data_IF_295801415328
#
_entry.id   IF_295801415328
#
_cell.length_a   1.000
_cell.length_b   1.000
_cell.length_c   1.000
_cell.angle_alpha   90.00
_cell.angle_beta   90.00
_cell.angle_gamma   90.00
#
_symmetry.space_group_name_H-M   'P 1'
#
loop_
_entity.id
_entity.type
_entity.pdbx_description
1 polymer ?
#
# COMPACT_ATOMS: atom_id res chain seq x y z
N UNK A 1 4.65 27.30 1.24
CA UNK A 1 4.36 25.71 0.67
C UNK A 1 5.18 25.11 0.71
N UNK A 2 5.82 23.93 1.43
CA UNK A 2 6.61 23.12 1.44
C UNK A 2 7.34 22.42 0.01
N UNK A 3 8.38 22.42 0.04
CA UNK A 3 8.86 21.01 -1.16
C UNK A 3 8.46 20.05 -0.90
N UNK A 4 8.27 19.48 -2.22
CA UNK A 4 7.98 18.35 -1.84
C UNK A 4 9.18 17.35 -2.73
N UNK A 5 9.64 16.58 -1.97
CA UNK A 5 10.84 15.50 -2.43
C UNK A 5 10.17 14.07 -2.53
N UNK A 6 11.28 13.50 -3.39
CA UNK A 6 11.17 11.94 -3.48
C UNK A 6 12.25 11.40 -2.87
N UNK A 7 11.85 10.91 -1.84
CA UNK A 7 12.04 9.81 -1.05
C UNK A 7 12.99 8.72 -1.11
N UNK A 8 12.05 7.47 -1.75
CA UNK A 8 12.80 6.36 -2.21
C UNK A 8 12.14 5.69 -3.62
N UNK A 9 12.02 5.01 -4.31
CA UNK A 9 11.13 3.88 -5.71
C UNK A 9 11.87 3.19 -5.94
N UNK A 10 11.13 2.25 -6.12
CA UNK A 10 11.24 0.85 -6.43
C UNK A 10 10.24 0.40 -7.68
N UNK A 11 10.84 -0.97 -7.99
CA UNK A 11 9.99 -1.47 -9.55
C UNK A 11 10.02 -2.83 -9.48
N UNK A 12 9.22 -3.44 -9.80
CA UNK A 12 9.33 -4.34 -10.30
C UNK A 12 9.93 -4.94 -11.70
N UNK A 13 10.25 -5.90 -11.80
CA UNK A 13 10.46 -6.20 -13.54
C UNK A 13 9.46 -5.99 -14.63
N UNK A 14 9.60 -6.16 -15.84
CA UNK A 14 8.58 -5.91 -16.75
C UNK A 14 8.42 -6.98 -17.71
N UNK A 15 7.62 -8.06 -17.01
CA UNK A 15 7.21 -8.82 -18.06
C UNK A 15 6.44 -8.60 -19.31
N UNK A 16 6.93 -9.35 -20.32
CA UNK A 16 6.32 -9.46 -21.75
C UNK A 16 4.58 -9.58 -21.66
N UNK A 17 3.86 -9.53 -22.65
CA UNK A 17 2.46 -9.90 -22.92
C UNK A 17 2.33 -11.25 -22.30
N UNK A 18 1.32 -11.93 -21.54
CA UNK A 18 1.61 -13.23 -21.84
C UNK A 18 2.38 -14.38 -21.22
N UNK A 19 3.68 -13.45 -20.71
CA UNK A 19 4.96 -13.81 -20.07
C UNK A 19 4.82 -14.31 -18.65
N UNK A 20 6.58 -13.92 -18.15
CA UNK A 20 6.56 -14.37 -16.63
C UNK A 20 5.50 -14.01 -15.79
N UNK A 21 5.03 -13.09 -15.57
CA UNK A 21 4.10 -12.18 -15.00
C UNK A 21 2.76 -12.19 -14.96
N UNK A 22 2.60 -13.39 -16.53
CA UNK A 22 0.67 -13.19 -16.92
C UNK A 22 -0.21 -13.88 -16.07
N UNK A 23 0.31 -14.40 -14.54
CA UNK A 23 0.00 -15.20 -13.12
C UNK A 23 -0.23 -14.68 -12.20
N UNK A 24 0.66 -13.02 -11.73
CA UNK A 24 0.90 -12.38 -10.82
C UNK A 24 -0.56 -11.15 -10.90
N UNK A 25 -1.14 -11.55 -10.63
CA UNK A 25 -2.33 -9.92 -10.63
C UNK A 25 -1.82 -8.70 -10.01
N UNK A 26 -2.12 -7.76 -10.81
CA UNK A 26 -1.68 -6.42 -11.15
C UNK A 26 -1.91 -5.70 -9.30
N UNK A 27 -2.79 -5.78 -8.55
CA UNK A 27 -2.78 -5.64 -7.24
C UNK A 27 -1.57 -6.10 -6.02
N UNK A 28 -1.01 -7.52 -6.86
CA UNK A 28 -0.34 -7.96 -5.68
C UNK A 28 1.41 -7.45 -5.88
N UNK A 29 1.28 -7.76 -7.70
CA UNK A 29 2.58 -6.12 -7.79
C UNK A 29 2.14 -5.03 -7.58
N UNK A 30 1.57 -4.37 -7.29
CA UNK A 30 1.45 -3.10 -7.09
C UNK A 30 1.52 -3.35 -5.06
N UNK A 31 1.20 -3.71 -4.28
CA UNK A 31 1.54 -4.34 -2.83
C UNK A 31 2.58 -4.30 -2.71
N UNK A 32 3.11 -5.54 -3.89
CA UNK A 32 4.68 -5.62 -3.09
C UNK A 32 5.56 -4.40 -3.35
N UNK A 33 5.45 -3.69 -4.76
CA UNK A 33 6.26 -2.23 -4.71
C UNK A 33 5.89 -1.12 -3.45
N UNK A 34 4.67 -1.24 -3.31
CA UNK A 34 4.58 -0.10 -1.93
C UNK A 34 5.36 -0.44 -0.93
N UNK A 35 4.90 -1.54 -0.84
CA UNK A 35 6.00 -2.20 0.54
C UNK A 35 7.32 -2.14 0.58
N UNK A 36 8.05 -2.58 -0.63
CA UNK A 36 9.34 -2.42 -0.79
C UNK A 36 9.68 -1.15 -0.68
N UNK A 37 8.88 -0.17 -1.02
CA UNK A 37 9.18 1.38 -1.46
C UNK A 37 9.51 1.79 0.37
N UNK A 38 8.75 1.40 0.83
CA UNK A 38 8.70 1.68 2.51
C UNK A 38 9.89 1.63 3.25
N UNK A 39 10.09 -0.08 3.51
CA UNK A 39 11.37 -1.10 3.66
C UNK A 39 12.53 -0.14 3.49
N UNK A 40 12.62 0.12 1.82
CA UNK A 40 13.83 0.72 1.49
C UNK A 40 13.99 2.25 1.99
N UNK A 41 12.90 2.87 2.25
CA UNK A 41 12.81 4.12 3.27
C UNK A 41 13.21 3.59 4.43
N UNK A 42 13.34 2.93 4.84
CA UNK A 42 13.12 2.57 7.00
C UNK A 42 12.18 2.81 7.93
N UNK A 43 10.69 2.91 6.63
CA UNK A 43 9.35 3.18 7.32
C UNK A 43 8.20 1.79 7.31
N UNK A 44 7.69 1.37 8.38
CA UNK A 44 6.53 1.02 7.96
C UNK A 44 5.25 1.91 8.43
N UNK A 45 3.98 1.70 8.01
CA UNK A 45 2.37 2.32 7.96
C UNK A 45 1.88 2.46 9.40
N UNK A 46 1.85 3.25 10.19
CA UNK A 46 1.02 3.24 11.79
C UNK A 46 0.36 3.99 11.53
N UNK A 47 -1.16 3.57 11.89
CA UNK A 47 -2.61 4.71 12.38
C UNK A 47 -2.03 5.80 13.25
N UNK A 48 -1.86 7.23 12.53
CA UNK A 48 -2.05 7.88 13.54
C UNK A 48 -3.07 8.19 14.68
N UNK A 49 -2.83 8.70 15.46
CA UNK A 49 -3.56 8.75 17.02
C UNK A 49 -4.69 9.48 16.78
N UNK A 50 -4.91 10.80 16.12
CA UNK A 50 -6.58 11.33 15.97
C UNK A 50 -7.21 10.52 14.77
N UNK A 51 -6.60 9.10 14.22
CA UNK A 51 -7.30 8.73 13.70
C UNK A 51 -8.22 7.64 14.39
N UNK A 52 -7.37 7.09 15.19
CA UNK A 52 -8.63 6.33 16.03
C UNK A 52 -9.93 7.11 17.19
N UNK A 53 -9.69 8.48 17.34
CA UNK A 53 -10.68 9.64 17.34
C UNK A 53 -11.64 9.78 16.53
N UNK A 54 -11.49 9.85 15.49
CA UNK A 54 -12.57 10.21 14.13
C UNK A 54 -12.95 8.61 13.42
N UNK A 55 -12.87 7.68 14.30
CA UNK A 55 -13.27 6.68 13.55
C UNK A 55 -15.07 6.42 14.79
N UNK A 56 -15.75 5.67 13.70
CA UNK A 56 -17.27 5.90 13.69
C UNK A 56 -17.21 4.96 15.12
N UNK A 57 -18.26 5.04 16.08
CA UNK A 57 -18.17 4.18 17.52
C UNK A 57 -18.66 2.96 17.37
N UNK A 58 -19.32 2.44 16.60
CA UNK A 58 -20.16 1.32 16.27
C UNK A 58 -18.28 0.43 15.21
N UNK A 59 -17.33 1.03 14.97
CA UNK A 59 -15.93 0.13 15.01
C UNK A 59 -14.77 0.62 15.67
N UNK A 60 -15.12 1.38 16.44
CA UNK A 60 -13.23 2.47 17.49
C UNK A 60 -12.88 1.02 18.21
N UNK A 61 -13.87 -0.36 18.24
CA UNK A 61 -13.03 -0.94 19.39
C UNK A 61 -12.53 -2.24 18.54
N UNK A 62 -13.46 -2.29 17.05
CA UNK A 62 -12.82 -3.16 16.34
C UNK A 62 -11.33 -3.34 16.07
N UNK A 63 -10.40 -4.65 16.05
CA UNK A 63 -9.56 -4.64 15.42
C UNK A 63 -8.75 -4.41 14.28
N UNK A 64 -7.92 -4.99 13.90
CA UNK A 64 -7.44 -5.25 12.57
C UNK A 64 -8.48 -6.56 11.82
N UNK A 65 -8.58 -6.33 10.79
CA UNK A 65 -9.67 -7.15 10.16
C UNK A 65 -8.89 -7.98 9.26
N UNK A 66 -9.60 -9.25 8.54
CA UNK A 66 -8.76 -10.82 8.59
C UNK A 66 -7.34 -10.15 7.61
N UNK A 67 -7.98 -9.72 6.86
CA UNK A 67 -6.55 -8.93 5.42
C UNK A 67 -5.86 -8.40 5.96
N UNK A 68 -6.59 -7.20 6.90
CA UNK A 68 -4.84 -6.23 7.98
C UNK A 68 -4.08 -7.13 8.72
N UNK A 69 -5.00 -7.93 9.41
CA UNK A 69 -3.99 -8.86 9.95
C UNK A 69 -3.01 -9.95 8.78
N UNK A 70 -2.96 -9.86 7.86
CA UNK A 70 -2.01 -10.72 7.03
C UNK A 70 -1.24 -9.85 6.24
N UNK A 71 -1.46 -8.49 5.95
CA UNK A 71 -0.61 -7.47 5.97
C UNK A 71 -0.07 -7.12 6.56
N UNK A 72 -0.22 -6.87 8.12
CA UNK A 72 0.79 -5.87 8.97
C UNK A 72 1.62 -6.74 9.77
N UNK A 73 2.53 -7.21 8.63
CA UNK A 73 3.86 -7.96 9.31
C UNK A 73 4.68 -7.06 8.69
N UNK A 74 5.49 -5.80 9.52
CA UNK A 74 6.96 -5.52 9.47
C UNK A 74 7.74 -5.51 10.33
N UNK A 75 8.68 -5.07 10.27
CA UNK A 75 9.87 -5.52 11.32
C UNK A 75 9.94 -4.18 11.99
N UNK A 76 10.55 -4.65 13.69
CA UNK A 76 10.19 -3.71 14.26
C UNK A 76 11.47 -2.70 14.29
N UNK A 77 12.72 -2.52 13.79
CA UNK A 77 13.54 -2.05 13.70
C UNK A 77 13.16 -0.63 12.57
N UNK A 78 11.96 -0.55 12.07
CA UNK A 78 11.45 0.15 11.50
C UNK A 78 10.45 1.50 12.01
N UNK A 79 10.81 2.50 11.15
CA UNK A 79 10.11 3.73 11.96
C UNK A 79 8.69 3.83 11.54
N UNK A 80 7.66 4.22 12.03
CA UNK A 80 6.48 4.41 12.22
C UNK A 80 6.45 5.72 11.01
N UNK A 81 5.36 5.85 9.94
CA UNK A 81 4.88 7.04 9.89
C UNK A 81 3.51 6.98 9.28
N UNK A 82 2.82 7.82 9.38
CA UNK A 82 1.50 7.96 8.71
C UNK A 82 1.49 7.77 7.55
N UNK A 83 0.66 7.57 6.95
CA UNK A 83 0.61 7.46 5.29
C UNK A 83 -1.02 8.36 5.08
N UNK A 84 -1.05 9.19 4.44
CA UNK A 84 -2.56 10.08 3.90
C UNK A 84 -2.97 9.36 2.99
N UNK A 85 -2.05 9.78 2.23
CA UNK A 85 -2.80 9.14 0.25
C UNK A 85 -1.91 8.14 -0.19
N UNK A 86 -2.64 7.33 -0.80
CA UNK A 86 -2.18 6.19 -1.97
C UNK A 86 -2.41 6.19 -2.92
N UNK A 87 -1.64 7.19 -4.11
CA UNK A 87 -2.33 7.13 -5.60
C UNK A 87 -2.00 5.93 -6.56
N UNK A 88 -2.84 5.63 -6.74
CA UNK A 88 -3.02 4.12 -7.87
C UNK A 88 -3.27 4.64 -8.99
N UNK A 89 -2.15 4.33 -10.47
CA UNK A 89 -2.48 4.44 -11.53
C UNK A 89 -2.79 3.00 -12.21
N UNK A 90 -3.72 2.62 -12.83
CA UNK A 90 -3.81 1.58 -13.74
C UNK A 90 -4.72 1.96 -14.91
N UNK A 91 -4.51 1.69 -15.93
CA UNK A 91 -5.05 1.44 -17.37
C UNK A 91 -6.42 0.49 -17.82
N UNK A 92 -5.44 -0.54 -17.65
CA UNK A 92 -6.60 -1.94 -18.25
C UNK A 92 -7.79 -2.04 -17.51
N UNK A 93 -7.72 -2.65 -16.42
CA UNK A 93 -8.75 -2.63 -15.38
C UNK A 93 -10.14 -1.69 -15.44
N UNK A 94 -9.22 -0.59 -15.15
CA UNK A 94 -10.31 0.87 -15.50
C UNK A 94 -11.26 0.56 -16.53
N UNK A 95 -10.80 0.58 -17.67
CA UNK A 95 -11.70 0.18 -19.10
C UNK A 95 -12.54 -1.23 -19.18
N UNK A 96 -12.52 -1.97 -17.94
CA UNK A 96 -13.39 -3.18 -17.97
C UNK A 96 -14.42 -2.87 -16.70
N UNK A 97 -14.48 -1.64 -16.01
CA UNK A 97 -15.09 -1.83 -14.97
C UNK A 97 -14.63 -2.62 -13.70
N UNK A 98 -13.00 -2.84 -13.37
CA UNK A 98 -12.75 -3.24 -12.18
C UNK A 98 -11.76 -2.46 -11.90
N UNK A 99 -11.94 -1.78 -10.68
CA UNK A 99 -10.90 -0.72 -9.57
C UNK A 99 -9.86 -1.61 -9.45
N UNK A 100 -8.64 -1.77 -9.95
CA UNK A 100 -7.27 -2.31 -9.27
C UNK A 100 -6.97 -1.79 -8.28
N UNK A 101 -7.15 -0.98 -7.56
CA UNK A 101 -6.57 0.12 -6.76
C UNK A 101 -7.31 -0.25 -5.43
N UNK A 102 -8.54 -1.74 -5.43
CA UNK A 102 -9.38 -2.27 -4.07
C UNK A 102 -8.95 -3.26 -4.25
#
# INVERSE_FOLDING_TARGET
>A
MSNAVIVSGVRTAVGAFGGSLKDVPAKDLGALVIRETLIKAGFKPALPAYAKDDAPDTAKNEGLCSIEQQYSKWADNLKEIAVDEVIMGNVIGAGQGQNAGR
#
